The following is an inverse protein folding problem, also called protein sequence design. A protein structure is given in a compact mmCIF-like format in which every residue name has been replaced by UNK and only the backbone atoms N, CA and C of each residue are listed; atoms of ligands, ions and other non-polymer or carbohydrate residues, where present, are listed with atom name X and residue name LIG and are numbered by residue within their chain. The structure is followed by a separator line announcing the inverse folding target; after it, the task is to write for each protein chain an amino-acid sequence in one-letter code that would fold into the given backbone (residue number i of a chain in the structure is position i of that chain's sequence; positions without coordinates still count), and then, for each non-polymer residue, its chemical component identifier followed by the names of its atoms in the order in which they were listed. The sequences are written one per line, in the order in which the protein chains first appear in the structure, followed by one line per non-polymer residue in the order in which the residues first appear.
data_IF_474124843900
#
_entry.id   IF_474124843900
#
_cell.length_a   1.000
_cell.length_b   1.000
_cell.length_c   1.000
_cell.angle_alpha   90.00
_cell.angle_beta   90.00
_cell.angle_gamma   90.00
#
_symmetry.space_group_name_H-M   'P 1'
#
loop_
_entity.id
_entity.type
_entity.pdbx_description
1 polymer ?
#
# COMPACT_ATOMS: atom_id res chain seq x y z
N UNK A 1 21.37 2.86 -9.58
CA UNK A 1 22.29 2.37 -8.60
C UNK A 1 22.41 1.14 -7.47
N UNK A 2 22.46 0.11 -7.40
CA UNK A 2 22.30 -1.09 -6.56
C UNK A 2 23.05 -1.35 -5.47
N UNK A 3 22.17 -1.35 -4.42
CA UNK A 3 22.69 -1.08 -3.13
C UNK A 3 23.52 -2.62 -2.60
N UNK A 4 24.19 -2.17 -1.78
CA UNK A 4 24.57 -3.55 -0.89
C UNK A 4 23.50 -4.25 -0.25
N UNK A 5 23.96 -5.45 -0.43
CA UNK A 5 22.85 -6.42 0.55
C UNK A 5 23.95 -7.42 1.49
N UNK A 6 24.01 -6.78 2.85
CA UNK A 6 24.64 -7.78 3.42
C UNK A 6 23.69 -8.47 4.61
N UNK A 7 24.09 -9.95 4.82
CA UNK A 7 23.17 -10.88 5.57
C UNK A 7 23.64 -10.64 7.02
N UNK A 8 22.18 -10.99 7.59
CA UNK A 8 22.03 -10.23 8.78
C UNK A 8 23.01 -11.43 10.02
N UNK A 9 23.08 -12.07 9.24
CA UNK A 9 24.50 -13.58 9.69
C UNK A 9 26.15 -12.40 9.95
N UNK A 10 25.96 -11.76 9.11
CA UNK A 10 27.33 -11.17 9.67
C UNK A 10 27.27 -9.52 10.33
N UNK A 11 26.32 -10.17 11.07
CA UNK A 11 26.31 -8.55 12.19
C UNK A 11 25.64 -9.54 13.48
N UNK A 12 26.34 -9.08 14.98
CA UNK A 12 25.83 -9.55 16.25
C UNK A 12 24.50 -9.73 16.39
N UNK A 13 23.91 -11.03 16.44
CA UNK A 13 22.20 -11.18 17.07
C UNK A 13 21.76 -9.71 17.98
N UNK A 14 22.89 -9.16 19.03
CA UNK A 14 22.39 -8.51 19.95
C UNK A 14 22.34 -7.02 19.00
N UNK A 15 22.34 -6.82 17.85
CA UNK A 15 22.68 -5.89 17.05
C UNK A 15 21.02 -5.56 16.53
N UNK A 16 20.20 -6.03 16.07
CA UNK A 16 19.06 -6.38 15.31
C UNK A 16 18.05 -6.91 16.42
N UNK A 17 17.50 -7.52 17.11
CA UNK A 17 16.97 -7.59 17.99
C UNK A 17 15.73 -6.28 18.39
N UNK A 18 14.50 -6.14 17.57
CA UNK A 18 13.77 -5.15 18.22
C UNK A 18 14.09 -3.68 18.21
N UNK A 19 15.48 -2.97 17.63
CA UNK A 19 15.78 -1.78 17.76
C UNK A 19 16.11 -1.61 15.64
N UNK A 20 15.87 0.03 15.63
CA UNK A 20 16.37 0.08 14.29
C UNK A 20 17.42 0.75 14.14
N UNK A 21 18.74 0.06 13.01
CA UNK A 21 19.67 -0.01 13.26
C UNK A 21 20.27 0.71 11.72
N UNK A 22 20.80 1.97 11.84
CA UNK A 22 21.68 2.14 10.51
C UNK A 22 22.81 2.56 10.66
N UNK A 23 23.59 2.03 9.35
CA UNK A 23 24.81 2.32 9.45
C UNK A 23 25.32 2.26 7.79
N UNK A 24 26.37 2.64 7.65
CA UNK A 24 27.06 2.64 6.64
C UNK A 24 28.68 2.29 6.45
N UNK A 25 29.33 2.19 5.47
CA UNK A 25 30.90 1.43 4.80
C UNK A 25 31.55 2.40 4.17
N UNK A 26 32.14 2.12 3.29
CA UNK A 26 32.91 3.12 2.87
C UNK A 26 31.85 3.63 1.70
N UNK A 27 32.60 5.00 1.89
CA UNK A 27 31.79 5.89 0.27
C UNK A 27 33.06 7.07 0.40
N UNK A 28 32.94 8.00 -0.91
CA UNK A 28 33.42 8.31 -1.63
C UNK A 28 32.77 10.02 -1.87
N UNK A 29 31.66 10.08 -0.59
CA UNK A 29 30.96 11.24 -0.94
C UNK A 29 31.97 12.47 -0.09
N UNK A 30 31.37 13.72 -0.34
CA UNK A 30 32.06 14.92 0.70
C UNK A 30 31.26 15.02 1.82
N UNK A 31 30.17 14.10 2.09
CA UNK A 31 29.07 13.74 3.57
C UNK A 31 29.83 12.97 4.37
N UNK A 32 31.20 12.41 3.74
CA UNK A 32 31.50 11.31 4.85
C UNK A 32 31.72 11.48 6.43
N UNK A 33 32.66 12.68 6.30
CA UNK A 33 33.16 12.90 7.73
C UNK A 33 32.16 13.36 8.62
N UNK A 34 31.18 14.28 7.95
CA UNK A 34 30.27 14.53 8.94
C UNK A 34 29.25 13.41 8.73
N UNK A 35 28.78 12.61 8.17
CA UNK A 35 27.90 10.85 8.84
C UNK A 35 28.58 10.24 9.83
N UNK A 36 30.18 10.14 9.67
CA UNK A 36 31.08 9.83 10.43
C UNK A 36 31.32 9.97 12.03
N UNK A 37 31.23 11.37 12.13
CA UNK A 37 31.37 12.45 13.08
C UNK A 37 29.79 12.22 13.43
N UNK A 38 28.71 12.18 12.91
CA UNK A 38 27.18 12.12 13.26
C UNK A 38 26.99 10.99 13.81
N UNK A 39 27.39 9.40 13.58
CA UNK A 39 27.10 8.56 13.94
C UNK A 39 27.94 8.04 15.19
N UNK A 40 29.19 8.51 15.17
CA UNK A 40 30.13 8.18 16.38
C UNK A 40 29.45 9.00 17.67
N UNK A 41 28.64 10.22 17.63
CA UNK A 41 28.43 10.80 18.84
C UNK A 41 27.01 9.98 19.53
N UNK A 42 26.71 8.67 18.70
CA UNK A 42 25.43 8.11 19.21
C UNK A 42 25.99 6.79 20.76
N UNK A 43 25.27 6.85 21.54
CA UNK A 43 25.85 6.62 22.76
C UNK A 43 26.22 4.71 22.43
N UNK A 44 25.48 4.40 21.24
CA UNK A 44 25.18 3.23 21.28
C UNK A 44 26.05 2.52 19.66
N UNK A 45 27.00 3.68 19.32
CA UNK A 45 28.13 3.31 18.35
C UNK A 45 28.72 2.46 18.56
N UNK A 46 28.48 1.50 17.56
CA UNK A 46 29.77 0.34 16.74
C UNK A 46 30.51 0.25 15.55
N UNK A 47 31.59 -0.23 15.30
CA UNK A 47 32.47 -0.38 14.53
C UNK A 47 32.58 -2.27 14.37
N UNK A 48 31.96 -2.56 13.06
CA UNK A 48 31.68 -3.79 12.63
C UNK A 48 32.92 -4.31 11.56
N UNK A 49 33.48 -5.47 11.73
CA UNK A 49 34.22 -6.09 10.51
C UNK A 49 33.78 -6.47 9.47
N UNK A 50 33.41 -6.12 8.15
CA UNK A 50 32.73 -6.89 6.68
C UNK A 50 33.94 -7.12 6.08
N UNK A 51 34.39 -8.68 6.09
CA UNK A 51 35.47 -8.70 5.29
C UNK A 51 36.81 -7.82 5.50
N UNK A 52 37.03 -6.83 4.55
CA UNK A 52 38.23 -6.01 4.40
C UNK A 52 37.98 -4.62 4.97
N UNK A 53 36.29 -4.54 5.21
CA UNK A 53 35.61 -3.30 5.59
C UNK A 53 35.32 -3.12 6.64
N UNK A 54 35.59 -2.25 7.20
CA UNK A 54 34.78 -1.59 8.44
C UNK A 54 33.80 -0.96 8.52
N UNK A 55 32.77 -1.28 8.77
CA UNK A 55 30.92 -0.73 8.55
C UNK A 55 30.71 0.14 10.05
N UNK A 56 30.35 1.02 10.05
CA UNK A 56 29.63 2.14 11.31
C UNK A 56 28.15 2.09 11.58
N UNK A 57 27.85 2.28 12.88
CA UNK A 57 26.48 2.13 12.86
C UNK A 57 26.24 2.58 14.18
N UNK A 58 24.85 2.69 14.56
CA UNK A 58 24.13 2.92 15.76
C UNK A 58 23.16 2.33 15.45
N UNK A 59 22.39 2.80 16.85
CA UNK A 59 21.09 1.77 17.06
C UNK A 59 20.27 3.55 17.16
N UNK A 60 18.85 3.56 16.98
CA UNK A 60 18.06 4.95 16.60
C UNK A 60 17.00 4.94 17.46
N UNK A 61 16.29 5.44 18.09
CA UNK A 61 14.87 5.26 18.58
C UNK A 61 13.84 6.16 17.34
N UNK A 62 12.82 5.03 16.84
CA UNK A 62 12.08 4.95 16.07
C UNK A 62 11.53 6.26 16.34
N UNK A 63 11.43 7.11 17.07
CA UNK A 63 10.28 8.45 16.91
C UNK A 63 11.22 9.56 17.45
N UNK A 64 12.95 9.00 17.22
CA UNK A 64 13.57 10.50 17.32
C UNK A 64 13.91 10.79 16.15
N UNK A 65 13.10 11.26 14.69
CA UNK A 65 13.25 11.41 13.92
C UNK A 65 14.29 12.47 13.25
N UNK A 66 14.27 13.10 13.90
CA UNK A 66 15.89 13.99 13.68
C UNK A 66 16.66 13.91 13.50
N UNK A 67 17.25 13.06 14.55
CA UNK A 67 18.32 11.65 14.37
C UNK A 67 18.35 10.79 13.22
N UNK A 68 17.33 10.08 12.89
CA UNK A 68 17.35 9.30 11.83
C UNK A 68 17.03 9.92 10.58
N UNK A 69 16.32 10.83 10.46
CA UNK A 69 16.39 12.01 8.80
C UNK A 69 17.74 12.06 8.79
N UNK A 70 18.69 12.74 9.79
CA UNK A 70 20.05 13.46 9.36
C UNK A 70 20.76 12.20 8.73
N UNK A 71 21.03 11.01 9.89
CA UNK A 71 21.48 10.01 9.09
C UNK A 71 21.47 9.71 7.96
N UNK A 72 20.47 9.66 7.44
CA UNK A 72 19.29 9.21 6.36
C UNK A 72 19.73 10.28 4.99
N UNK A 73 19.93 11.85 5.13
CA UNK A 73 20.39 12.43 4.12
C UNK A 73 21.62 12.62 4.23
N UNK A 74 22.19 12.29 5.58
CA UNK A 74 24.02 12.14 4.78
C UNK A 74 24.42 11.04 4.09
N UNK A 75 23.47 10.13 4.14
CA UNK A 75 24.11 9.01 3.68
C UNK A 75 23.27 8.18 2.55
N UNK A 76 22.51 9.12 2.24
CA UNK A 76 21.42 9.14 0.98
C UNK A 76 22.01 8.79 -0.46
N UNK A 77 21.64 7.66 -0.92
CA UNK A 77 21.63 7.08 -2.25
C UNK A 77 23.67 6.19 -2.54
N UNK A 78 24.15 6.46 -1.27
CA UNK A 78 25.72 5.39 -0.75
C UNK A 78 24.95 3.87 -1.06
N UNK A 79 25.59 2.87 -1.28
CA UNK A 79 25.45 1.94 -1.76
C UNK A 79 26.13 1.16 -0.68
N UNK A 80 26.90 1.69 0.35
CA UNK A 80 27.19 0.75 1.43
C UNK A 80 26.31 1.00 2.94
N UNK A 81 24.88 1.73 2.48
CA UNK A 81 24.08 2.08 3.63
C UNK A 81 23.22 1.02 3.67
N UNK A 82 23.09 0.58 4.98
CA UNK A 82 22.53 0.06 5.47
C UNK A 82 21.43 0.39 6.74
N UNK A 83 19.77 -0.71 6.29
CA UNK A 83 18.58 -0.33 7.85
C UNK A 83 18.59 -2.01 8.01
N UNK A 84 18.65 -1.53 9.31
CA UNK A 84 18.41 -2.75 9.98
C UNK A 84 16.90 -2.62 10.82
N UNK A 85 15.69 -3.04 10.72
CA UNK A 85 14.68 -3.34 11.40
C UNK A 85 13.98 -4.57 11.58
N UNK A 86 13.68 -5.00 13.47
CA UNK A 86 13.25 -6.03 12.91
C UNK A 86 13.49 -7.57 12.50
N UNK A 87 15.12 -7.24 12.98
CA UNK A 87 15.99 -8.64 12.19
C UNK A 87 15.54 -8.76 10.80
N UNK A 88 15.54 -7.57 9.68
CA UNK A 88 15.46 -7.83 8.65
C UNK A 88 16.17 -6.02 8.10
N UNK A 89 16.68 -6.76 6.96
CA UNK A 89 17.69 -5.60 5.70
C UNK A 89 16.16 -4.56 5.20
N UNK A 90 16.51 -3.53 5.30
CA UNK A 90 14.95 -2.76 4.46
C UNK A 90 16.07 -1.92 3.67
N UNK A 91 15.65 -2.26 2.26
CA UNK A 91 15.84 -1.40 1.09
C UNK A 91 15.55 0.31 1.97
N UNK A 92 16.51 1.27 1.51
CA UNK A 92 16.28 2.92 2.23
C UNK A 92 15.22 3.04 1.40
N UNK A 93 14.81 2.85 0.42
CA UNK A 93 13.28 4.04 -0.44
C UNK A 93 11.95 3.42 0.12
N UNK A 94 12.04 2.29 0.42
CA UNK A 94 11.08 1.45 1.20
C UNK A 94 10.73 2.14 2.72
N UNK A 95 12.29 2.31 3.76
CA UNK A 95 12.15 2.51 4.78
C UNK A 95 11.98 4.19 4.95
N UNK A 96 12.71 4.85 3.59
CA UNK A 96 12.31 6.55 3.92
C UNK A 96 10.52 6.53 3.63
N UNK A 97 10.17 6.15 2.77
CA UNK A 97 8.79 5.93 2.44
C UNK A 97 7.93 5.83 3.65
N UNK A 98 8.40 4.75 4.51
CA UNK A 98 7.47 4.28 5.64
C UNK A 98 7.69 5.22 6.60
N UNK A 99 9.18 5.22 7.27
CA UNK A 99 9.22 6.51 8.29
C UNK A 99 8.40 7.88 7.64
N UNK A 100 8.94 8.42 6.54
CA UNK A 100 8.54 9.98 5.92
C UNK A 100 6.74 9.84 6.32
N UNK A 101 6.02 9.03 6.08
CA UNK A 101 4.25 8.73 6.25
C UNK A 101 4.39 8.75 8.02
N UNK A 102 5.17 8.24 8.42
CA UNK A 102 5.53 8.03 10.66
C UNK A 102 5.73 9.56 10.93
N UNK A 103 6.84 10.18 10.56
CA UNK A 103 6.49 11.56 10.66
C UNK A 103 5.43 12.56 10.27
N UNK A 104 5.24 12.52 9.20
CA UNK A 104 3.93 13.27 8.77
C UNK A 104 2.76 13.24 9.92
N UNK A 105 2.86 11.93 10.41
CA UNK A 105 1.49 11.66 11.23
C UNK A 105 1.68 11.59 12.30
N UNK A 106 3.06 12.38 13.14
CA UNK A 106 3.34 12.26 14.47
C UNK A 106 2.62 13.39 15.38
N UNK A 107 2.55 14.59 14.54
CA UNK A 107 1.10 15.60 15.14
C UNK A 107 0.15 15.82 14.75
N UNK A 108 -0.29 14.45 13.79
CA UNK A 108 -1.84 14.76 13.28
C UNK A 108 -2.36 13.05 13.35
N UNK A 109 -3.25 12.59 14.70
CA UNK A 109 -3.39 11.65 14.73
C UNK A 109 -4.60 10.93 13.77
N UNK A 110 -4.93 12.04 12.77
CA UNK A 110 -5.94 11.34 11.68
C UNK A 110 -5.28 11.33 10.17
N UNK A 111 -3.95 11.63 9.95
CA UNK A 111 -2.60 11.59 8.96
C UNK A 111 -3.03 10.23 8.49
N UNK A 112 -2.86 9.17 9.54
CA UNK A 112 -2.76 7.74 8.80
C UNK A 112 -4.42 7.52 8.71
N UNK A 113 -5.15 8.27 9.00
CA UNK A 113 -6.41 7.95 8.80
C UNK A 113 -7.17 8.74 7.60
N UNK A 114 -6.50 9.61 6.76
CA UNK A 114 -7.15 10.27 5.80
C UNK A 114 -6.25 10.49 4.79
N UNK A 115 -6.92 10.38 3.32
CA UNK A 115 -6.12 10.89 2.37
C UNK A 115 -6.93 12.35 1.68
N UNK A 116 -6.30 13.59 1.54
CA UNK A 116 -6.79 14.97 0.91
C UNK A 116 -6.70 14.23 -0.59
N UNK A 117 -7.62 14.24 -1.55
CA UNK A 117 -7.25 14.12 -2.99
C UNK A 117 -7.85 15.34 -3.72
N UNK A 118 -6.86 15.52 -4.10
CA UNK A 118 -6.97 16.88 -5.23
C UNK A 118 -7.40 16.86 -7.15
N UNK A 119 -7.82 17.75 -7.42
CA UNK A 119 -8.02 17.36 -9.06
C UNK A 119 -6.60 17.36 -9.94
N UNK A 120 -6.30 16.70 -10.03
CA UNK A 120 -4.57 16.80 -10.68
C UNK A 120 -4.57 18.06 -12.05
N UNK A 121 -5.58 18.94 -12.58
CA UNK A 121 -5.46 19.48 -13.81
C UNK A 121 -5.34 20.70 -13.18
N UNK A 122 -7.08 21.25 -12.00
CA UNK A 122 -6.63 22.51 -10.95
C UNK A 122 -6.23 22.47 -9.77
N UNK A 123 -5.33 21.49 -9.82
CA UNK A 123 -4.51 21.39 -7.91
C UNK A 123 -5.85 21.90 -7.16
N UNK A 124 -7.21 21.57 -7.06
CA UNK A 124 -8.36 21.97 -6.46
C UNK A 124 -8.86 20.47 -5.41
N UNK A 125 -8.90 20.96 -4.10
CA UNK A 125 -8.96 20.49 -3.39
C UNK A 125 -10.66 19.77 -2.84
N UNK A 126 -10.46 18.20 -3.93
CA UNK A 126 -11.83 17.54 -3.86
C UNK A 126 -12.28 17.16 -2.76
N UNK A 127 -11.50 16.29 -2.22
CA UNK A 127 -12.27 15.64 -0.53
C UNK A 127 -11.45 15.44 0.09
N UNK A 128 -11.56 14.70 1.73
CA UNK A 128 -10.84 13.42 1.86
C UNK A 128 -11.31 12.20 2.45
N UNK A 129 -10.38 11.51 1.76
CA UNK A 129 -11.19 9.99 2.31
C UNK A 129 -10.55 9.55 3.39
N UNK A 130 -11.31 8.87 4.54
CA UNK A 130 -10.64 7.52 5.38
C UNK A 130 -10.23 6.60 4.85
N UNK A 131 -9.24 5.87 5.27
CA UNK A 131 -8.45 4.87 4.85
C UNK A 131 -8.40 3.29 5.55
N UNK A 132 -9.50 2.82 5.07
CA UNK A 132 -10.05 1.50 6.26
C UNK A 132 -8.72 1.01 7.10
N UNK A 133 -7.80 0.87 6.03
CA UNK A 133 -6.19 0.57 7.22
C UNK A 133 -5.98 0.96 8.13
N UNK A 134 -5.89 2.69 7.52
CA UNK A 134 -5.65 3.88 8.87
C UNK A 134 -3.94 3.91 8.22
N UNK A 135 -3.53 3.61 6.95
CA UNK A 135 -2.34 3.62 6.60
C UNK A 135 -2.49 4.04 5.28
N UNK A 136 -1.88 5.42 5.36
CA UNK A 136 -1.44 6.48 3.67
C UNK A 136 -0.93 5.73 2.28
N UNK A 137 0.21 5.00 3.21
CA UNK A 137 0.80 4.33 2.44
C UNK A 137 0.55 2.89 1.83
N UNK A 138 -0.87 2.46 2.17
CA UNK A 138 -1.75 1.48 1.80
C UNK A 138 -3.16 2.33 1.44
N UNK A 139 -3.25 2.15 0.38
CA UNK A 139 -5.21 2.75 -0.17
C UNK A 139 -6.37 1.49 -0.42
N UNK A 140 -6.71 1.53 0.26
CA UNK A 140 -8.27 0.40 0.04
C UNK A 140 -8.26 -0.20 -1.84
N UNK A 141 -7.99 0.72 -2.17
CA UNK A 141 -7.84 0.47 -4.03
C UNK A 141 -6.92 -0.63 -4.35
N UNK A 142 -5.30 -0.97 -3.35
CA UNK A 142 -4.88 -1.96 -3.87
C UNK A 142 -5.41 -2.94 -3.34
N UNK A 143 -6.16 -3.15 -1.94
CA UNK A 143 -6.79 -4.97 -1.67
C UNK A 143 -8.02 -5.05 -2.49
N UNK A 144 -8.85 -4.00 -2.37
CA UNK A 144 -9.76 -4.12 -3.14
C UNK A 144 -10.58 -3.82 -4.66
N UNK A 145 -9.45 -3.51 -5.38
CA UNK A 145 -9.58 -3.08 -6.95
C UNK A 145 -8.72 -4.73 -7.37
N UNK A 146 -8.93 -5.57 -7.63
CA UNK A 146 -8.50 -6.29 -8.57
C UNK A 146 -8.97 -6.39 -10.03
N UNK A 147 -7.36 -5.79 -10.27
CA UNK A 147 -6.89 -5.17 -12.03
C UNK A 147 -6.06 -5.77 -12.63
N UNK A 148 -6.37 -6.15 -13.94
CA UNK A 148 -5.07 -6.25 -14.91
C UNK A 148 -4.44 -4.68 -15.30
N UNK A 149 -3.57 -4.44 -14.37
CA UNK A 149 -2.12 -3.95 -14.67
C UNK A 149 -1.00 -5.06 -15.16
N UNK A 150 -0.54 -5.26 -16.15
CA UNK A 150 0.95 -6.01 -16.29
C UNK A 150 1.72 -6.10 -14.89
N UNK A 151 1.96 -5.30 -14.07
CA UNK A 151 2.97 -4.42 -13.20
C UNK A 151 2.17 -4.15 -11.74
N UNK A 152 0.53 -4.74 -11.69
CA UNK A 152 -0.06 -4.87 -10.33
C UNK A 152 -0.26 -6.21 -9.97
N UNK A 153 0.40 -6.50 -9.19
CA UNK A 153 0.29 -7.92 -8.57
C UNK A 153 -1.20 -8.37 -7.92
N UNK A 154 -1.43 -7.59 -7.72
CA UNK A 154 -3.39 -7.91 -7.57
C UNK A 154 -4.31 -8.15 -8.92
N UNK A 155 -3.94 -7.52 -9.91
CA UNK A 155 -3.98 -8.10 -11.02
C UNK A 155 -4.68 -9.46 -11.76
N UNK A 156 -4.08 -10.36 -11.12
CA UNK A 156 -3.54 -11.63 -11.59
C UNK A 156 -4.27 -12.28 -10.87
N UNK A 157 -5.13 -12.40 -10.28
CA UNK A 157 -5.20 -13.40 -8.40
C UNK A 157 -6.72 -13.42 -8.84
N UNK A 158 -7.28 -14.01 -10.15
CA UNK A 158 -8.59 -14.56 -10.21
C UNK A 158 -8.50 -14.71 -11.84
N UNK A 159 -10.19 -15.32 -12.14
CA UNK A 159 -10.46 -15.87 -13.36
C UNK A 159 -11.69 -15.78 -13.17
N UNK A 160 -12.33 -15.59 -14.60
CA UNK A 160 -13.85 -15.39 -15.02
C UNK A 160 -14.35 -17.01 -15.31
N UNK A 161 -15.01 -17.32 -13.91
CA UNK A 161 -15.77 -18.83 -14.67
C UNK A 161 -17.19 -18.18 -15.67
N UNK A 162 -16.96 -18.85 -16.74
CA UNK A 162 -17.89 -18.34 -17.92
C UNK A 162 -19.47 -18.89 -17.49
N UNK A 163 -19.37 -20.21 -17.40
CA UNK A 163 -20.35 -21.41 -16.67
C UNK A 163 -21.81 -20.78 -15.57
N UNK A 164 -20.49 -20.57 -14.39
CA UNK A 164 -21.14 -19.62 -12.55
C UNK A 164 -21.31 -18.89 -13.00
N UNK A 165 -20.48 -17.87 -14.11
CA UNK A 165 -20.57 -16.56 -14.09
C UNK A 165 -20.05 -16.19 -12.88
N UNK A 166 -19.13 -16.91 -12.12
CA UNK A 166 -18.38 -16.11 -10.61
C UNK A 166 -16.80 -15.85 -11.11
N UNK A 167 -16.63 -14.92 -10.58
CA UNK A 167 -15.20 -14.10 -10.51
C UNK A 167 -14.21 -15.73 -9.74
N UNK A 168 -13.45 -15.92 -9.66
CA UNK A 168 -12.57 -17.18 -8.63
C UNK A 168 -11.27 -16.93 -8.62
N UNK A 169 -11.32 -16.61 -7.05
CA UNK A 169 -9.82 -15.92 -6.54
C UNK A 169 -8.74 -17.05 -6.45
N UNK A 170 -7.91 -16.59 -6.90
CA UNK A 170 -6.45 -17.23 -6.29
C UNK A 170 -5.63 -16.94 -5.09
N UNK A 171 -6.59 -17.24 -4.35
CA UNK A 171 -6.46 -16.95 -2.53
C UNK A 171 -4.29 -17.51 -1.98
N UNK A 172 -3.84 -18.20 -2.67
CA UNK A 172 -2.64 -18.53 -2.66
C UNK A 172 -1.98 -17.06 -2.86
N UNK A 173 -1.70 -16.63 -4.12
CA UNK A 173 -1.39 -15.28 -4.24
C UNK A 173 -2.02 -14.72 -4.00
N UNK A 174 -3.19 -14.28 -3.29
CA UNK A 174 -3.66 -13.22 -2.35
C UNK A 174 -2.71 -13.22 -1.27
N UNK A 175 -2.92 -14.05 -0.61
CA UNK A 175 -2.23 -14.05 0.66
C UNK A 175 -0.65 -14.11 0.94
N UNK A 176 -0.07 -14.24 -0.57
CA UNK A 176 1.64 -13.78 -0.64
C UNK A 176 1.15 -12.66 -0.50
N UNK A 177 0.70 -11.96 -1.64
CA UNK A 177 0.73 -10.23 -1.87
C UNK A 177 -0.06 -9.91 -0.53
N UNK A 178 -0.83 -9.99 0.21
CA UNK A 178 -1.11 -9.54 1.49
C UNK A 178 0.18 -9.46 2.80
N UNK A 179 0.77 -10.68 2.36
CA UNK A 179 1.94 -10.71 3.72
C UNK A 179 3.01 -9.74 3.49
N UNK A 180 2.88 -9.74 1.96
CA UNK A 180 4.30 -8.49 1.14
C UNK A 180 3.76 -7.52 1.45
N UNK A 181 2.43 -6.81 1.45
CA UNK A 181 1.96 -5.37 1.69
C UNK A 181 2.37 -5.54 3.15
N UNK A 182 2.05 -6.34 4.09
CA UNK A 182 2.72 -6.51 5.80
C UNK A 182 3.72 -6.25 5.87
N UNK A 183 4.39 -7.17 5.63
CA UNK A 183 6.10 -6.95 5.54
C UNK A 183 6.57 -5.58 5.16
N UNK A 184 6.06 -4.60 3.98
CA UNK A 184 6.64 -3.55 3.81
C UNK A 184 6.02 -2.16 4.38
N UNK A 185 4.77 -2.83 5.15
CA UNK A 185 4.30 -1.44 6.14
C UNK A 185 4.67 -1.67 7.49
N UNK A 186 5.12 -3.04 7.90
CA UNK A 186 5.11 -3.47 9.20
C UNK A 186 6.20 -2.53 10.15
N UNK A 187 7.10 -1.30 9.05
CA UNK A 187 7.57 -0.71 9.29
C UNK A 187 7.02 0.26 10.30
N UNK A 188 5.73 0.80 9.71
CA UNK A 188 5.02 1.69 10.35
C UNK A 188 4.39 1.58 11.81
N UNK A 189 4.89 2.31 13.00
CA UNK A 189 3.91 1.83 14.36
C UNK A 189 2.37 1.77 14.34
N UNK A 190 1.75 2.75 13.24
CA UNK A 190 0.54 2.68 13.43
C UNK A 190 -0.32 1.71 12.52
N UNK A 191 0.68 1.04 11.84
CA UNK A 191 0.39 -0.18 10.53
C UNK A 191 -0.45 -1.57 11.48
N UNK A 192 -1.43 -1.72 11.04
CA UNK A 192 -2.39 -2.93 12.18
C UNK A 192 -2.39 -3.92 11.45
N UNK A 193 -1.17 -5.05 11.15
CA UNK A 193 -1.34 -5.88 10.17
C UNK A 193 -2.44 -6.47 10.68
N UNK A 194 -3.34 -7.03 11.74
CA UNK A 194 -4.19 -8.02 12.33
C UNK A 194 -5.21 -7.10 11.80
N UNK A 195 -5.68 -6.18 11.53
CA UNK A 195 -6.79 -5.24 11.28
C UNK A 195 -6.74 -5.63 9.66
N UNK A 196 -5.32 -5.42 8.55
CA UNK A 196 -5.61 -5.54 7.38
C UNK A 196 -6.22 -7.52 6.89
N UNK A 197 -5.19 -8.47 7.77
CA UNK A 197 -5.69 -9.44 7.66
C UNK A 197 -7.13 -9.93 8.32
N UNK A 198 -7.72 -9.52 8.79
CA UNK A 198 -9.49 -9.56 9.15
C UNK A 198 -9.80 -9.00 8.05
N UNK A 199 -9.67 -7.73 7.17
CA UNK A 199 -10.43 -7.20 6.06
C UNK A 199 -9.81 -8.44 5.23
N UNK A 200 -8.88 -9.11 4.86
CA UNK A 200 -8.67 -9.63 3.69
C UNK A 200 -9.24 -11.26 4.02
N UNK A 201 -9.62 -11.84 4.95
CA UNK A 201 -10.30 -12.63 5.84
C UNK A 201 -11.60 -12.74 5.16
N UNK A 202 -12.48 -11.03 5.03
CA UNK A 202 -13.58 -11.50 4.79
C UNK A 202 -14.22 -11.01 3.38
N UNK A 203 -13.15 -11.51 2.00
CA UNK A 203 -13.24 -11.49 1.07
C UNK A 203 -13.73 -12.70 0.65
N UNK A 204 -14.77 -12.96 -0.14
CA UNK A 204 -15.46 -14.03 -0.83
C UNK A 204 -13.97 -15.24 -1.65
N UNK A 205 -13.94 -16.46 -1.68
CA UNK A 205 -13.62 -17.39 -2.66
C UNK A 205 -13.76 -17.08 -4.14
N UNK A 206 -15.21 -16.81 -4.03
CA UNK A 206 -15.73 -16.65 -5.43
C UNK A 206 -16.63 -15.46 -5.47
N UNK A 207 -16.68 -14.53 -6.41
CA UNK A 207 -17.63 -13.47 -5.86
C UNK A 207 -18.13 -13.04 -7.41
N UNK A 208 -19.63 -13.06 -7.21
CA UNK A 208 -20.47 -12.87 -8.51
C UNK A 208 -21.54 -11.87 -7.71
N UNK A 209 -21.44 -10.23 -8.20
CA UNK A 209 -22.26 -9.53 -8.55
C UNK A 209 -23.77 -9.14 -8.38
N UNK A 210 -24.04 -10.93 -8.95
CA UNK A 210 -26.30 -11.51 -8.90
C UNK A 210 -25.54 -11.59 -7.34
N UNK A 211 -24.95 -12.64 -6.72
CA UNK A 211 -25.42 -13.32 -5.44
C UNK A 211 -23.79 -11.81 -4.40
N UNK A 212 -23.29 -10.73 -4.45
CA UNK A 212 -22.90 -10.13 -3.70
C UNK A 212 -23.00 -8.76 -4.41
N UNK A 213 -23.99 -8.20 -3.76
CA UNK A 213 -24.45 -6.73 -4.76
C UNK A 213 -23.35 -5.74 -4.13
N UNK A 214 -22.64 -5.83 -3.06
CA UNK A 214 -21.46 -4.73 -2.73
C UNK A 214 -20.19 -5.30 -3.65
N UNK A 215 -20.29 -5.89 -4.85
CA UNK A 215 -18.80 -6.29 -5.55
C UNK A 215 -19.50 -5.74 -7.14
N UNK A 216 -18.55 -5.42 -8.17
CA UNK A 216 -18.90 -5.22 -9.52
C UNK A 216 -18.01 -5.90 -10.30
N UNK A 217 -18.07 -6.19 -11.44
CA UNK A 217 -17.28 -6.58 -12.05
C UNK A 217 -16.19 -4.95 -12.61
N UNK A 218 -14.95 -5.75 -13.21
CA UNK A 218 -13.85 -4.74 -13.11
C UNK A 218 -13.49 -4.99 -15.23
N UNK A 219 -13.52 -4.01 -16.12
CA UNK A 219 -13.13 -4.25 -17.40
C UNK A 219 -11.47 -3.52 -17.87
N UNK A 220 -10.98 -4.45 -18.69
CA UNK A 220 -9.56 -3.90 -19.39
C UNK A 220 -9.71 -2.40 -19.26
N UNK A 221 -8.44 -1.52 -18.85
CA UNK A 221 -8.37 -0.31 -19.27
C UNK A 221 -8.87 0.49 -18.10
N UNK A 222 -9.88 -0.11 -17.17
CA UNK A 222 -10.25 0.56 -15.80
C UNK A 222 -11.56 1.58 -16.65
N UNK A 223 -12.22 1.21 -17.93
CA UNK A 223 -13.16 1.89 -18.50
C UNK A 223 -14.64 1.69 -18.47
N UNK A 224 -14.79 0.64 -17.60
CA UNK A 224 -15.96 0.34 -16.93
C UNK A 224 -16.06 -0.79 -15.56
N UNK A 225 -16.66 -0.25 -14.41
CA UNK A 225 -17.16 -0.89 -13.56
C UNK A 225 -18.50 -1.49 -13.78
N UNK A 226 -18.83 -2.97 -13.47
CA UNK A 226 -20.13 -3.35 -13.82
C UNK A 226 -21.13 -3.44 -12.50
N UNK A 227 -21.70 -3.05 -12.47
CA UNK A 227 -22.68 -3.22 -10.96
C UNK A 227 -24.05 -4.07 -11.36
N UNK A 228 -24.39 -5.22 -10.78
CA UNK A 228 -25.56 -5.60 -10.86
C UNK A 228 -26.79 -5.36 -10.08
N UNK A 229 -27.77 -4.84 -10.78
CA UNK A 229 -28.79 -4.53 -10.44
C UNK A 229 -30.22 -5.61 -10.41
N UNK A 230 -30.69 -6.19 -9.50
CA UNK A 230 -31.55 -6.93 -9.30
C UNK A 230 -33.29 -6.42 -10.27
N UNK A 231 -33.68 -5.69 -9.74
CA UNK A 231 -34.70 -5.01 -10.18
C UNK A 231 -35.13 -4.94 -11.33
N UNK A 232 -33.87 -4.67 -12.29
CA UNK A 232 -34.05 -4.64 -13.93
C UNK A 232 -33.24 -6.14 -14.30
N UNK A 233 -32.69 -7.01 -13.40
CA UNK A 233 -31.64 -8.47 -13.94
C UNK A 233 -30.87 -7.70 -14.95
N UNK A 234 -30.01 -6.89 -15.07
CA UNK A 234 -29.10 -5.75 -15.58
C UNK A 234 -27.97 -5.36 -15.10
N UNK A 235 -26.41 -5.49 -16.04
CA UNK A 235 -25.62 -5.06 -15.35
C UNK A 235 -25.30 -3.18 -15.60
N UNK A 236 -24.89 -2.23 -14.81
CA UNK A 236 -24.94 -1.26 -15.25
C UNK A 236 -23.17 -0.44 -15.29
N UNK A 237 -22.44 0.06 -15.93
CA UNK A 237 -21.60 0.66 -15.51
C UNK A 237 -21.61 1.85 -15.24
N UNK A 238 -20.50 2.21 -14.02
CA UNK A 238 -19.97 3.36 -13.71
C UNK A 238 -19.52 4.48 -14.20
N UNK A 239 -18.98 4.24 -15.51
CA UNK A 239 -18.28 4.92 -16.26
C UNK A 239 -19.12 6.44 -16.98
N UNK A 240 -18.51 7.39 -17.33
CA UNK A 240 -19.16 8.79 -18.09
C UNK A 240 -19.63 8.22 -19.58
N UNK A 241 -18.93 6.76 -19.80
CA UNK A 241 -19.63 6.34 -21.34
C UNK A 241 -21.48 5.44 -20.98
N UNK A 242 -22.82 6.08 -20.86
CA UNK A 242 -23.18 4.67 -20.59
C UNK A 242 -23.62 4.02 -21.49
N UNK A 243 -22.92 3.75 -22.86
CA UNK A 243 -23.19 3.10 -24.39
C UNK A 243 -22.50 1.92 -23.73
N UNK A 244 -21.59 1.77 -22.43
CA UNK A 244 -21.19 0.41 -22.64
C UNK A 244 -21.65 -0.58 -21.99
N UNK A 245 -22.25 -1.39 -22.85
CA UNK A 245 -22.74 -2.55 -22.66
C UNK A 245 -21.93 -3.94 -21.17
N UNK A 246 -22.68 -4.58 -20.67
CA UNK A 246 -22.02 -5.10 -20.01
C UNK A 246 -21.41 -6.31 -21.01
N UNK A 247 -19.72 -6.85 -20.94
CA UNK A 247 -19.49 -8.12 -21.55
C UNK A 247 -18.60 -8.96 -20.87
N UNK A 248 -19.02 -10.22 -20.97
CA UNK A 248 -18.11 -10.93 -19.86
C UNK A 248 -17.09 -11.28 -20.41
N UNK A 249 -16.35 -10.99 -21.38
CA UNK A 249 -15.35 -11.38 -22.44
C UNK A 249 -14.47 -10.27 -22.10
N UNK A 250 -14.59 -9.26 -21.68
CA UNK A 250 -13.90 -7.75 -21.14
C UNK A 250 -13.59 -7.82 -19.48
N UNK A 251 -14.23 -8.59 -19.05
CA UNK A 251 -14.02 -8.85 -17.02
C UNK A 251 -12.45 -9.37 -17.05
N UNK A 252 -11.77 -8.36 -16.21
CA UNK A 252 -10.22 -8.43 -15.77
C UNK A 252 -10.43 -8.67 -14.62
N UNK A 253 -10.99 -8.47 -13.75
CA UNK A 253 -11.48 -8.83 -11.85
C UNK A 253 -12.43 -8.21 -11.68
N UNK A 254 -12.63 -8.29 -10.20
CA UNK A 254 -13.67 -7.54 -9.44
C UNK A 254 -13.22 -6.46 -8.52
N UNK A 255 -14.17 -5.29 -7.88
CA UNK A 255 -14.25 -4.48 -7.25
C UNK A 255 -15.10 -4.54 -5.89
N UNK A 256 -15.01 -3.85 -5.08
CA UNK A 256 -15.85 -3.53 -3.82
C UNK A 256 -16.32 -2.28 -4.26
N UNK A 257 -17.69 -2.10 -4.33
CA UNK A 257 -18.39 -1.15 -4.57
C UNK A 257 -18.68 0.08 -3.74
N UNK A 258 -18.54 -0.66 -2.42
CA UNK A 258 -18.39 0.39 -1.14
C UNK A 258 -17.30 0.67 -0.90
N UNK A 259 -15.94 0.27 -1.27
CA UNK A 259 -14.82 0.70 -1.32
C UNK A 259 -14.68 2.22 -2.30
N UNK A 260 -15.48 2.10 -3.58
CA UNK A 260 -15.60 2.80 -4.22
C UNK A 260 -16.57 3.97 -3.56
N UNK A 261 -17.55 3.85 -3.21
CA UNK A 261 -18.52 5.03 -3.57
C UNK A 261 -18.05 6.04 -2.03
N UNK A 262 -16.96 5.09 -1.65
CA UNK A 262 -15.66 5.82 -0.79
C UNK A 262 -14.92 7.17 -1.59
N UNK A 263 -14.50 6.41 -2.78
CA UNK A 263 -13.54 7.31 -3.48
C UNK A 263 -14.70 8.17 -4.63
N UNK A 264 -15.65 8.20 -4.25
CA UNK A 264 -16.59 9.20 -5.70
C UNK A 264 -18.07 9.52 -4.54
N UNK A 265 -17.88 10.54 -3.86
CA UNK A 265 -18.95 11.51 -3.86
C UNK A 265 -18.65 13.31 -3.70
N UNK A 266 -19.21 14.36 -4.84
CA UNK A 266 -20.92 14.44 -4.67
C UNK A 266 -21.63 14.25 -6.30
N UNK A 267 -20.76 13.84 -7.15
CA UNK A 267 -21.54 13.13 -8.16
C UNK A 267 -22.05 11.56 -8.28
N UNK A 268 -22.01 11.29 -7.53
CA UNK A 268 -21.92 9.17 -7.70
C UNK A 268 -23.07 9.13 -6.08
N UNK A 269 -23.61 9.74 -5.93
CA UNK A 269 -24.66 10.36 -5.06
C UNK A 269 -25.87 9.50 -6.18
N UNK A 270 -25.62 9.70 -7.18
CA UNK A 270 -26.03 9.20 -8.80
C UNK A 270 -26.09 7.55 -8.37
N UNK A 271 -24.92 6.83 -7.65
CA UNK A 271 -24.82 5.34 -7.97
C UNK A 271 -25.40 4.80 -6.89
N UNK A 272 -25.53 5.04 -5.42
CA UNK A 272 -26.29 4.74 -4.38
C UNK A 272 -27.17 5.29 -4.32
N UNK A 273 -27.66 6.08 -4.66
CA UNK A 273 -28.91 7.19 -4.92
C UNK A 273 -29.71 6.76 -6.55
N UNK A 274 -28.88 6.13 -7.21
CA UNK A 274 -30.32 5.65 -8.44
C UNK A 274 -30.34 4.47 -8.17
N UNK A 275 -28.92 3.14 -7.21
CA UNK A 275 -29.75 2.03 -6.70
C UNK A 275 -30.59 2.32 -5.38
N UNK A 276 -30.65 3.23 -4.82
CA UNK A 276 -31.63 3.73 -3.89
C UNK A 276 -33.19 4.05 -4.62
N UNK A 277 -33.04 4.89 -5.83
CA UNK A 277 -34.09 5.81 -6.34
C UNK A 277 -35.06 4.56 -6.93
N UNK A 278 -33.74 3.73 -7.60
CA UNK A 278 -34.41 2.40 -8.49
C UNK A 278 -34.90 1.68 -7.78
N UNK A 279 -34.40 1.53 -6.33
CA UNK A 279 -34.86 0.66 -5.10
C UNK A 279 -36.12 1.63 -4.85
N UNK A 280 -36.50 2.29 -4.61
CA UNK A 280 -37.71 3.49 -4.30
C UNK A 280 -38.46 3.71 -5.07
N UNK A 281 -38.26 3.14 -6.54
CA UNK A 281 -39.10 3.39 -7.82
C UNK A 281 -39.31 5.13 -7.98
N UNK A 282 -38.22 5.56 -8.08
CA UNK A 282 -38.48 7.44 -8.02
C UNK A 282 -37.73 7.82 -9.63
N UNK A 283 -37.14 6.90 -9.99
CA UNK A 283 -37.06 7.45 -11.14
C UNK A 283 -37.03 5.82 -12.37
N UNK A 284 -38.03 6.54 -13.64
CA UNK A 284 -38.46 5.67 -14.43
C UNK A 284 -37.80 5.82 -15.80
#
# INVERSE_FOLDING_TARGET
MAYQTYCINDFPEDLVKDKLTIGFGKSSSKKKEEALEYIQKQSNYRELKHGKETLHSANFEFNNFDSVFKILELTRGWATQFIFYQNRQIPYSDFFTAYKCFYNGKDTPKYCDKLDQYDAFTNKFIRTIKLPFKCRLFTQHELLEFSYKKQDPVACNGHYDKESGDWVLDYEKLTEWVNLQINMHSICPNFNPKHMLKIFKKIPERINPKKHLEWGYKSHGGYARWAYDEKTDNFYSDTYNKDIKFDPSKIIGVVNLNSIAYYENKKSVTVKTKIQNIRDGQLK
#
